data_IF_779623083799
#
_entry.id   IF_779623083799
#
_cell.length_a   1.000
_cell.length_b   1.000
_cell.length_c   1.000
_cell.angle_alpha   90.00
_cell.angle_beta   90.00
_cell.angle_gamma   90.00
#
_symmetry.space_group_name_H-M   'P 1'
#
loop_
_entity.id
_entity.type
_entity.pdbx_description
1 polymer ?
#
# COMPACT_ATOMS: atom_id res chain seq x y z
N UNK A 1 27.30 -12.27 -25.26
CA UNK A 1 27.43 -11.24 -24.43
C UNK A 1 28.86 -11.66 -23.44
N UNK A 2 30.20 -10.67 -24.06
CA UNK A 2 31.24 -11.71 -23.50
C UNK A 2 31.12 -11.23 -20.99
N UNK A 3 32.01 -12.15 -20.61
CA UNK A 3 31.57 -11.26 -19.18
C UNK A 3 32.43 -10.05 -18.97
N UNK A 4 32.79 -9.26 -20.06
CA UNK A 4 33.55 -8.41 -19.62
C UNK A 4 32.05 -7.48 -19.89
N UNK A 5 31.54 -7.30 -20.83
CA UNK A 5 30.32 -6.75 -21.44
C UNK A 5 29.06 -6.50 -20.13
N UNK A 6 29.09 -7.95 -19.80
CA UNK A 6 28.58 -8.28 -18.37
C UNK A 6 28.17 -7.00 -17.50
N UNK A 7 29.86 -7.15 -17.08
CA UNK A 7 30.52 -6.47 -15.60
C UNK A 7 30.13 -4.98 -16.22
N UNK A 8 30.56 -4.61 -17.92
CA UNK A 8 29.85 -2.82 -17.62
C UNK A 8 28.98 -3.08 -17.64
N UNK A 9 28.04 -3.73 -18.23
CA UNK A 9 26.38 -3.53 -18.35
C UNK A 9 26.03 -3.21 -17.04
N UNK A 10 26.12 -4.30 -16.02
CA UNK A 10 25.65 -4.39 -14.76
C UNK A 10 26.60 -2.96 -13.79
N UNK A 11 27.61 -2.60 -14.19
CA UNK A 11 28.01 -1.40 -13.20
C UNK A 11 27.53 -0.10 -13.99
N UNK A 12 26.91 0.00 -15.20
CA UNK A 12 26.09 1.25 -15.32
C UNK A 12 24.82 1.34 -14.99
N UNK A 13 23.99 0.51 -14.57
CA UNK A 13 22.58 -0.14 -14.47
C UNK A 13 22.79 0.31 -12.73
N UNK A 14 24.22 -0.11 -11.94
CA UNK A 14 24.11 0.11 -10.39
C UNK A 14 24.48 1.99 -10.49
N UNK A 15 25.29 2.32 -11.69
CA UNK A 15 25.42 3.94 -11.78
C UNK A 15 23.65 4.40 -11.50
N UNK A 16 23.16 4.16 -12.58
CA UNK A 16 21.97 4.86 -12.52
C UNK A 16 20.77 4.17 -11.49
N UNK A 17 20.66 3.45 -10.69
CA UNK A 17 20.07 3.16 -9.41
C UNK A 17 20.53 4.00 -9.03
N UNK A 18 21.87 4.08 -8.46
CA UNK A 18 22.59 5.12 -8.13
C UNK A 18 22.15 6.90 -8.01
N UNK A 19 21.99 7.41 -8.85
CA UNK A 19 21.36 8.12 -9.49
C UNK A 19 19.72 8.99 -9.16
N UNK A 20 19.07 7.35 -9.83
CA UNK A 20 17.48 7.75 -9.08
C UNK A 20 17.58 7.32 -7.66
N UNK A 21 18.50 6.97 -6.76
CA UNK A 21 18.31 7.28 -5.32
C UNK A 21 19.32 8.16 -4.81
N UNK A 22 19.60 8.98 -5.60
CA UNK A 22 20.39 10.39 -4.87
C UNK A 22 19.15 11.44 -5.38
N UNK A 23 18.68 11.57 -6.80
CA UNK A 23 17.14 12.59 -6.25
C UNK A 23 16.22 12.50 -5.43
N UNK A 24 16.10 11.11 -4.71
CA UNK A 24 14.87 11.05 -3.90
C UNK A 24 15.81 11.18 -2.62
N UNK A 25 17.20 11.16 -2.42
CA UNK A 25 17.67 11.75 -1.15
C UNK A 25 17.86 12.82 -1.09
N UNK A 26 17.64 14.12 -2.16
CA UNK A 26 17.37 15.18 -2.27
C UNK A 26 19.33 15.85 -2.83
N UNK A 27 19.79 14.91 -3.55
CA UNK A 27 21.17 15.13 -3.87
C UNK A 27 21.16 15.86 -5.38
N UNK A 28 21.48 16.82 -5.66
CA UNK A 28 21.18 17.64 -7.17
C UNK A 28 22.10 16.57 -7.84
N UNK A 29 21.61 16.32 -8.90
CA UNK A 29 22.59 16.13 -9.58
C UNK A 29 24.03 16.66 -10.58
N UNK A 30 25.09 16.11 -10.39
CA UNK A 30 26.42 16.39 -10.60
C UNK A 30 26.91 16.93 -8.95
N UNK A 31 26.15 16.92 -8.09
CA UNK A 31 26.61 17.36 -6.43
C UNK A 31 26.86 16.36 -5.65
N UNK A 32 27.05 16.18 -4.36
CA UNK A 32 27.80 15.00 -3.30
C UNK A 32 26.92 15.53 -2.36
N UNK A 33 26.41 16.95 -2.13
CA UNK A 33 25.62 17.25 -0.75
C UNK A 33 24.30 17.18 -1.22
N UNK A 34 23.93 16.75 0.49
CA UNK A 34 22.29 16.91 -0.06
C UNK A 34 21.44 18.34 0.25
N UNK A 35 20.54 18.81 -0.34
CA UNK A 35 19.89 20.09 -0.44
C UNK A 35 19.76 20.11 1.70
N UNK A 36 19.54 21.92 2.17
CA UNK A 36 19.13 21.88 3.40
C UNK A 36 17.86 21.56 3.90
N UNK A 37 17.58 21.87 5.30
CA UNK A 37 16.34 20.79 5.40
C UNK A 37 14.62 22.12 4.71
N UNK A 38 15.21 23.09 5.24
CA UNK A 38 14.26 24.20 3.79
C UNK A 38 13.74 24.15 2.25
N UNK A 39 15.07 23.94 2.22
CA UNK A 39 15.28 23.59 0.18
C UNK A 39 14.76 21.84 -0.07
N UNK A 40 14.80 20.88 0.63
CA UNK A 40 14.10 19.92 0.57
C UNK A 40 12.71 19.93 1.06
N UNK A 41 12.22 20.71 1.86
CA UNK A 41 10.48 20.98 1.91
C UNK A 41 9.89 21.42 0.72
N UNK A 42 10.66 22.52 0.06
CA UNK A 42 10.18 22.96 -1.23
C UNK A 42 10.49 22.02 -2.80
N UNK A 43 11.75 21.21 -3.01
CA UNK A 43 12.18 20.83 -3.21
C UNK A 43 11.20 19.34 -3.52
N UNK A 44 10.52 18.67 -2.31
CA UNK A 44 9.27 18.27 -2.34
C UNK A 44 7.97 18.55 -2.75
N UNK A 45 7.31 19.30 -2.11
CA UNK A 45 6.33 19.94 -1.96
C UNK A 45 5.98 20.62 -3.77
N UNK A 46 6.85 21.42 -4.29
CA UNK A 46 6.87 22.30 -5.48
C UNK A 46 6.08 21.00 -6.10
N UNK A 47 6.56 19.76 -7.02
CA UNK A 47 6.36 19.13 -7.31
C UNK A 47 4.52 18.40 -7.09
N UNK A 48 4.27 18.62 -5.78
CA UNK A 48 3.27 17.77 -5.43
C UNK A 48 1.66 18.79 -4.95
N UNK A 49 2.34 20.71 -5.73
CA UNK A 49 1.30 21.46 -4.72
C UNK A 49 -0.37 21.05 -5.44
N UNK A 50 -0.26 20.36 -7.06
CA UNK A 50 -1.85 19.88 -7.35
C UNK A 50 -2.49 19.25 -6.55
N UNK A 51 -1.63 18.31 -5.34
CA UNK A 51 -2.75 17.68 -4.20
C UNK A 51 -3.34 18.41 -3.31
N UNK A 52 -2.66 20.06 -3.42
CA UNK A 52 -3.50 20.02 -2.51
C UNK A 52 -4.95 21.26 -3.20
N UNK A 53 -4.80 21.88 -4.09
CA UNK A 53 -6.05 21.94 -5.40
C UNK A 53 -7.29 20.68 -5.25
N UNK A 54 -6.75 19.33 -5.59
CA UNK A 54 -7.60 18.46 -5.62
C UNK A 54 -7.79 17.53 -4.43
N UNK A 55 -7.08 17.71 -3.40
CA UNK A 55 -7.61 16.87 -1.90
C UNK A 55 -7.94 18.05 -0.83
N UNK A 56 -7.22 19.18 -0.87
CA UNK A 56 -6.82 19.99 0.23
C UNK A 56 -6.19 19.83 1.13
N UNK A 57 -5.32 19.15 1.14
CA UNK A 57 -4.22 18.35 2.36
C UNK A 57 -3.14 19.29 1.95
N UNK A 58 -3.21 19.65 3.78
CA UNK A 58 -1.75 20.06 4.34
C UNK A 58 -0.60 19.58 4.85
N UNK A 59 -0.06 18.09 4.40
CA UNK A 59 1.07 17.39 5.12
C UNK A 59 2.32 17.56 4.45
N UNK A 60 3.25 16.61 5.33
CA UNK A 60 4.66 16.18 4.79
C UNK A 60 4.73 16.28 3.11
N UNK A 61 3.88 16.24 2.63
CA UNK A 61 4.43 16.04 1.14
C UNK A 61 4.27 17.53 0.15
N UNK A 62 3.18 18.24 1.12
CA UNK A 62 2.72 19.59 0.44
C UNK A 62 3.72 20.63 1.15
N UNK A 63 3.80 20.42 2.55
CA UNK A 63 4.37 21.52 3.37
C UNK A 63 5.68 21.80 3.39
N UNK A 64 5.57 23.23 3.25
CA UNK A 64 6.81 23.89 3.00
C UNK A 64 7.38 24.29 4.25
N UNK A 65 6.65 24.71 4.83
CA UNK A 65 7.48 25.90 5.99
C UNK A 65 7.32 25.63 7.38
N UNK A 66 6.71 24.61 8.02
CA UNK A 66 6.36 24.45 9.07
C UNK A 66 6.97 23.19 9.68
N UNK A 67 8.33 22.89 9.69
CA UNK A 67 9.27 21.95 10.40
C UNK A 67 8.80 21.17 11.75
N UNK A 68 8.07 21.92 12.76
CA UNK A 68 7.40 21.47 13.61
C UNK A 68 6.55 20.51 13.31
N UNK A 69 5.26 20.83 12.41
CA UNK A 69 4.26 20.38 12.16
C UNK A 69 4.59 19.17 11.58
N UNK A 70 5.68 19.27 10.25
CA UNK A 70 6.21 17.96 9.62
C UNK A 70 6.46 16.69 10.29
N UNK A 71 6.95 17.12 11.40
CA UNK A 71 7.42 15.90 12.76
C UNK A 71 6.08 15.72 13.32
N UNK A 72 5.30 16.67 13.59
CA UNK A 72 4.04 16.22 14.43
C UNK A 72 3.59 15.32 13.84
N UNK A 73 3.12 15.35 12.60
CA UNK A 73 2.21 14.33 11.41
C UNK A 73 3.32 13.20 11.24
N UNK A 74 4.68 13.22 11.30
CA UNK A 74 5.13 11.93 11.23
C UNK A 74 5.18 11.05 12.45
N UNK A 75 5.37 11.70 13.53
CA UNK A 75 5.27 11.01 14.69
C UNK A 75 3.86 9.87 14.99
N UNK A 76 2.84 11.25 14.57
CA UNK A 76 1.73 10.69 14.42
C UNK A 76 1.32 9.69 14.05
N UNK A 77 1.53 9.70 12.86
CA UNK A 77 1.63 8.53 11.58
C UNK A 77 2.07 6.86 12.24
N UNK A 78 3.22 7.78 12.79
CA UNK A 78 4.15 6.22 13.60
C UNK A 78 3.10 5.29 14.60
N UNK A 79 2.76 6.18 15.44
CA UNK A 79 1.97 6.21 16.52
C UNK A 79 0.77 5.25 16.22
N UNK A 80 -0.05 5.67 14.99
CA UNK A 80 -1.47 5.32 14.97
C UNK A 80 -0.93 3.90 14.25
N UNK A 81 -0.20 3.34 13.69
CA UNK A 81 0.47 1.77 13.24
C UNK A 81 0.77 1.41 13.88
N UNK A 82 1.85 1.54 15.58
CA UNK A 82 2.05 1.10 16.43
C UNK A 82 0.67 1.06 16.85
N UNK A 83 -0.30 1.37 17.37
CA UNK A 83 -1.37 1.13 18.17
C UNK A 83 -2.51 -0.23 17.46
N UNK A 84 -2.26 0.56 16.33
CA UNK A 84 -2.78 -1.01 14.90
C UNK A 84 -2.35 -2.25 15.41
N UNK A 85 -1.22 -2.23 15.64
CA UNK A 85 -0.38 -3.67 16.05
C UNK A 85 -0.10 -3.69 17.44
N UNK A 86 -1.07 -3.40 18.65
CA UNK A 86 -0.39 -3.32 19.95
C UNK A 86 1.02 -3.33 20.44
N UNK A 87 1.79 -2.87 19.43
CA UNK A 87 2.91 -2.14 19.48
C UNK A 87 3.25 -1.24 20.68
N UNK A 88 3.41 -1.80 22.07
CA UNK A 88 3.90 -0.59 23.12
C UNK A 88 5.05 0.13 23.35
N UNK A 89 6.04 -0.47 22.55
CA UNK A 89 7.51 0.37 22.40
C UNK A 89 8.09 -0.18 21.20
N UNK A 90 8.97 0.46 20.86
CA UNK A 90 10.24 0.25 20.01
C UNK A 90 10.84 -1.05 19.80
N UNK A 91 10.44 -2.11 19.23
CA UNK A 91 11.24 -3.39 19.48
C UNK A 91 10.55 -4.02 20.16
N UNK A 92 9.15 -3.74 20.71
CA UNK A 92 8.17 -4.83 21.71
C UNK A 92 7.46 -5.94 20.24
N UNK A 93 6.91 -7.07 20.68
CA UNK A 93 6.38 -7.65 19.65
C UNK A 93 5.19 -6.91 19.24
N UNK A 94 4.70 -7.10 18.05
CA UNK A 94 3.75 -6.63 17.51
C UNK A 94 2.45 -7.45 17.15
N UNK A 95 1.49 -7.54 17.60
CA UNK A 95 0.20 -8.50 17.68
C UNK A 95 -0.88 -7.67 16.59
N UNK A 96 -0.80 -8.25 15.90
CA UNK A 96 -1.84 -8.05 14.42
C UNK A 96 -2.66 -8.61 14.04
N UNK A 97 -3.57 -9.81 15.52
CA UNK A 97 -4.42 -10.60 15.29
C UNK A 97 -5.93 -9.60 15.35
N UNK A 98 -5.33 -8.38 15.63
CA UNK A 98 -6.69 -7.46 15.65
C UNK A 98 -7.23 -7.06 13.66
N UNK A 99 -5.94 -6.45 13.35
CA UNK A 99 -5.48 -6.46 12.02
C UNK A 99 -6.22 -7.71 11.18
N UNK A 100 -6.15 -8.79 11.00
CA UNK A 100 -6.42 -9.94 10.65
C UNK A 100 -7.69 -10.29 10.75
N UNK A 101 -8.32 -10.01 11.96
CA UNK A 101 -9.30 -10.31 12.24
C UNK A 101 -10.63 -9.47 11.54
N UNK A 102 -10.20 -8.33 11.62
CA UNK A 102 -10.76 -7.28 10.66
C UNK A 102 -11.06 -7.28 8.95
N UNK A 103 -9.85 -8.13 8.68
CA UNK A 103 -9.71 -7.65 7.20
C UNK A 103 -10.32 -9.24 6.99
N UNK A 104 -10.34 -10.44 7.35
CA UNK A 104 -11.11 -11.55 7.00
C UNK A 104 -12.94 -10.84 7.07
N UNK A 105 -13.20 -10.33 8.26
CA UNK A 105 -14.48 -9.53 8.27
C UNK A 105 -14.64 -8.50 7.21
N UNK A 106 -13.88 -8.01 6.57
CA UNK A 106 -14.42 -7.14 5.83
C UNK A 106 -14.13 -7.41 4.09
N UNK A 107 -13.67 -8.75 3.75
CA UNK A 107 -13.64 -9.45 2.79
C UNK A 107 -15.17 -10.34 2.67
N UNK A 108 -15.42 -11.00 3.86
CA UNK A 108 -16.69 -11.75 4.05
C UNK A 108 -17.74 -11.24 3.62
N UNK A 109 -17.75 -9.36 4.81
CA UNK A 109 -19.20 -8.30 4.51
C UNK A 109 -19.11 -8.10 2.39
N UNK A 110 -18.35 -8.00 2.22
CA UNK A 110 -18.35 -7.50 0.56
C UNK A 110 -18.28 -8.97 -0.27
N UNK A 111 -18.06 -10.04 0.21
CA UNK A 111 -18.37 -10.95 -1.01
C UNK A 111 -19.97 -11.59 -0.65
N UNK A 112 -20.39 -11.57 0.73
CA UNK A 112 -21.61 -11.49 0.85
C UNK A 112 -22.99 -10.79 0.51
N UNK A 113 -22.14 -9.47 -0.17
CA UNK A 113 -22.82 -8.13 -0.92
C UNK A 113 -22.81 -8.59 -2.36
N UNK A 114 -21.86 -9.77 -2.75
CA UNK A 114 -21.48 -9.93 -4.03
C UNK A 114 -21.34 -11.01 -4.74
N UNK A 115 -22.50 -12.52 -4.71
CA UNK A 115 -22.66 -13.65 -4.73
C UNK A 115 -22.23 -14.68 -5.84
N UNK A 116 -22.49 -13.79 -7.14
CA UNK A 116 -22.71 -14.15 -8.49
C UNK A 116 -21.67 -14.11 -9.09
N UNK A 117 -21.21 -12.60 -9.06
CA UNK A 117 -20.18 -11.99 -9.69
C UNK A 117 -19.44 -10.55 -8.84
N UNK A 118 -18.10 -10.76 -8.57
CA UNK A 118 -17.30 -9.79 -8.27
C UNK A 118 -16.37 -8.59 -8.89
N UNK A 119 -16.24 -7.60 -8.43
CA UNK A 119 -15.53 -6.49 -9.28
C UNK A 119 -13.72 -6.62 -8.28
N UNK A 120 -12.53 -7.22 -8.76
CA UNK A 120 -11.37 -7.63 -8.10
C UNK A 120 -11.77 -5.94 -7.64
N UNK A 121 -11.32 -4.67 -8.35
CA UNK A 121 -10.74 -4.15 -7.65
C UNK A 121 -11.49 -3.16 -6.58
N UNK A 122 -12.81 -3.32 -7.27
CA UNK A 122 -13.76 -2.66 -6.03
C UNK A 122 -13.50 -3.52 -4.59
N UNK A 123 -13.12 -5.08 -4.85
CA UNK A 123 -13.17 -5.82 -3.33
C UNK A 123 -11.88 -5.06 -2.72
N UNK A 124 -10.85 -5.17 -3.44
CA UNK A 124 -9.43 -4.97 -3.25
C UNK A 124 -9.54 -3.27 -2.41
N UNK A 125 -10.05 -2.64 -2.85
CA UNK A 125 -10.32 -1.34 -2.48
C UNK A 125 -10.97 -1.03 -1.32
N UNK A 126 -12.40 -1.95 -1.27
CA UNK A 126 -13.23 -1.78 -0.04
C UNK A 126 -12.25 -2.30 1.09
N UNK A 127 -11.77 -3.47 1.29
CA UNK A 127 -10.93 -3.76 2.64
C UNK A 127 -10.07 -3.49 2.59
N UNK A 128 -9.28 -2.92 1.79
CA UNK A 128 -7.73 -1.84 2.26
C UNK A 128 -8.28 -0.44 2.94
N UNK A 129 -9.74 -0.22 2.56
CA UNK A 129 -9.90 1.15 2.45
C UNK A 129 -10.56 0.97 3.81
N UNK A 130 -11.07 -0.07 4.34
CA UNK A 130 -11.88 -0.27 5.76
C UNK A 130 -10.66 -0.67 6.44
N UNK A 131 -9.89 -0.93 6.34
CA UNK A 131 -8.67 -1.42 7.36
C UNK A 131 -7.81 -0.18 7.38
N UNK A 132 -7.77 0.71 6.39
CA UNK A 132 -6.62 2.20 6.31
C UNK A 132 -7.72 3.02 7.33
N UNK A 133 -9.27 3.24 6.98
CA UNK A 133 -9.88 3.86 8.08
C UNK A 133 -10.15 3.28 9.42
N UNK A 134 -9.96 1.98 10.01
CA UNK A 134 -9.80 1.67 11.46
C UNK A 134 -8.64 1.76 12.45
N UNK A 135 -7.58 1.92 11.28
CA UNK A 135 -6.35 2.35 12.26
C UNK A 135 -6.34 3.78 12.17
N UNK A 136 -6.49 4.30 11.33
CA UNK A 136 -6.29 5.99 11.28
C UNK A 136 -7.32 6.82 11.62
N UNK A 137 -8.51 6.16 12.23
CA UNK A 137 -9.59 7.11 13.05
C UNK A 137 -10.31 6.72 14.08
N UNK A 138 -10.02 6.74 14.81
CA UNK A 138 -10.13 5.92 16.30
C UNK A 138 -12.03 5.45 16.23
N UNK A 139 -12.59 6.48 15.40
CA UNK A 139 -14.24 6.45 15.37
C UNK A 139 -14.11 5.55 14.15
N UNK A 140 -13.43 5.25 13.15
CA UNK A 140 -13.91 4.78 11.86
C UNK A 140 -14.56 3.24 12.26
N UNK A 141 -13.96 2.64 13.13
CA UNK A 141 -14.41 1.01 13.44
C UNK A 141 -16.36 1.03 14.00
N UNK A 142 -16.66 1.84 14.35
CA UNK A 142 -17.79 2.26 15.19
C UNK A 142 -18.96 3.17 14.23
N UNK A 143 -18.13 4.31 13.55
CA UNK A 143 -18.95 4.93 12.28
C UNK A 143 -19.22 3.80 11.23
N UNK A 144 -18.66 3.47 10.80
CA UNK A 144 -18.52 2.15 9.35
C UNK A 144 -19.88 1.21 10.01
N UNK A 145 -19.82 0.48 11.35
CA UNK A 145 -21.03 -0.31 11.75
C UNK A 145 -22.30 0.38 11.43
N UNK A 146 -22.35 1.44 11.52
CA UNK A 146 -23.77 2.47 11.79
C UNK A 146 -24.05 2.66 10.67
N UNK A 147 -23.20 2.88 9.46
CA UNK A 147 -23.74 3.32 8.08
C UNK A 147 -23.75 2.49 7.19
N UNK A 148 -24.15 2.61 6.16
CA UNK A 148 -24.25 1.67 4.94
C UNK A 148 -22.96 1.53 3.87
N UNK A 149 -22.62 0.35 3.39
CA UNK A 149 -21.27 0.32 2.75
C UNK A 149 -21.42 1.13 1.51
N UNK A 150 -22.34 1.83 1.04
CA UNK A 150 -22.64 2.83 0.20
C UNK A 150 -21.73 3.56 0.40
N UNK A 151 -21.59 4.10 1.60
CA UNK A 151 -20.28 5.77 1.66
C UNK A 151 -19.13 5.24 1.92
N UNK A 152 -18.68 3.95 1.86
CA UNK A 152 -17.32 3.14 1.65
C UNK A 152 -17.13 3.41 0.59
N UNK A 153 -18.03 2.71 -0.26
CA UNK A 153 -18.07 2.15 -1.86
C UNK A 153 -17.95 3.58 -2.97
N UNK A 154 -18.90 4.57 -2.61
CA UNK A 154 -18.89 5.86 -3.21
C UNK A 154 -17.43 6.84 -3.04
N UNK A 155 -17.24 6.60 -1.94
CA UNK A 155 -15.76 7.23 -1.12
C UNK A 155 -14.10 6.82 -1.72
N UNK A 156 -14.31 5.77 -2.23
CA UNK A 156 -13.58 4.36 -2.66
C UNK A 156 -13.52 5.19 -4.48
N UNK A 157 -14.62 5.05 -4.62
CA UNK A 157 -14.52 5.67 -6.26
C UNK A 157 -14.37 6.87 -6.60
N UNK A 158 -15.09 8.04 -5.88
CA UNK A 158 -14.35 9.30 -5.86
C UNK A 158 -13.25 9.47 -6.34
N UNK A 159 -12.78 8.85 -5.16
CA UNK A 159 -10.91 9.61 -4.74
C UNK A 159 -10.30 8.70 -6.20
N UNK A 160 -10.26 8.18 -6.50
CA UNK A 160 -9.97 7.13 -7.78
C UNK A 160 -10.45 8.05 -9.29
N UNK A 161 -11.66 8.47 -9.43
CA UNK A 161 -11.77 9.87 -10.55
C UNK A 161 -11.01 11.08 -10.28
N UNK A 162 -11.01 11.99 -9.00
CA UNK A 162 -9.95 12.81 -8.57
C UNK A 162 -8.76 13.44 -8.55
N UNK A 163 -8.35 11.45 -8.89
CA UNK A 163 -6.97 11.15 -8.83
C UNK A 163 -6.58 11.17 -10.28
N UNK A 164 -7.28 10.66 -11.29
CA UNK A 164 -7.22 10.33 -12.73
C UNK A 164 -7.44 11.76 -13.16
N UNK A 165 -8.45 12.47 -12.99
CA UNK A 165 -8.23 14.22 -12.91
C UNK A 165 -7.77 14.77 -12.58
N UNK A 166 -6.54 14.74 -11.57
CA UNK A 166 -5.05 15.29 -11.26
C UNK A 166 -4.40 15.12 -12.16
N UNK A 167 -4.54 14.57 -13.01
CA UNK A 167 -3.32 14.16 -14.14
C UNK A 167 -3.93 14.37 -15.54
N UNK A 168 -4.79 14.95 -16.08
CA UNK A 168 -5.27 15.50 -17.21
C UNK A 168 -4.88 17.11 -17.26
N UNK A 169 -4.20 17.09 -18.27
CA UNK A 169 -3.57 18.58 -18.80
C UNK A 169 -4.77 20.25 -18.81
N UNK A 170 -5.81 19.04 -18.98
CA UNK A 170 -7.00 19.97 -20.17
C UNK A 170 -8.03 19.69 -19.11
N UNK A 171 -9.38 20.54 -18.91
CA UNK A 171 -10.61 20.66 -18.35
C UNK A 171 -10.87 21.25 -17.04
N UNK A 172 -11.71 21.13 -16.55
CA UNK A 172 -12.25 22.52 -15.49
C UNK A 172 -11.81 21.43 -14.17
N UNK A 173 -11.15 21.87 -13.51
CA UNK A 173 -10.22 21.39 -12.32
C UNK A 173 -11.24 21.03 -11.34
N UNK A 174 -11.26 19.97 -10.96
CA UNK A 174 -12.26 20.18 -9.71
C UNK A 174 -11.70 20.53 -8.16
N UNK A 175 -12.36 21.28 -7.69
CA UNK A 175 -11.96 22.09 -6.39
C UNK A 175 -12.48 21.31 -4.95
N UNK A 176 -11.14 21.10 -4.41
CA UNK A 176 -11.46 20.31 -3.39
C UNK A 176 -12.86 20.78 -2.24
N UNK A 177 -12.88 22.32 -1.97
CA UNK A 177 -13.44 22.67 -1.28
C UNK A 177 -15.50 22.73 -1.93
N UNK A 178 -15.53 22.03 -3.13
CA UNK A 178 -17.01 22.15 -3.82
C UNK A 178 -17.64 20.28 -3.83
N UNK A 179 -16.45 19.45 -3.48
CA UNK A 179 -16.33 18.35 -3.07
C UNK A 179 -17.61 17.81 -1.91
N UNK A 180 -18.33 18.73 -1.90
CA UNK A 180 -19.44 18.34 -0.82
C UNK A 180 -20.03 16.79 -0.10
N UNK A 181 -20.79 15.86 -1.29
CA UNK A 181 -20.62 14.74 -0.96
C UNK A 181 -19.64 13.96 -0.44
N UNK A 182 -18.47 14.37 -1.13
CA UNK A 182 -17.45 13.45 -0.72
C UNK A 182 -16.74 13.86 0.57
N UNK A 183 -17.15 14.96 1.35
CA UNK A 183 -16.73 16.10 2.68
C UNK A 183 -17.99 14.78 3.26
N UNK A 184 -19.26 14.93 3.21
CA UNK A 184 -19.89 14.28 4.01
C UNK A 184 -19.97 12.77 4.08
N UNK A 185 -19.38 11.58 3.51
CA UNK A 185 -19.21 10.71 3.19
C UNK A 185 -17.78 10.15 3.78
N UNK A 186 -16.84 11.21 3.94
CA UNK A 186 -15.71 11.17 4.47
C UNK A 186 -15.85 11.41 6.49
N UNK A 187 -16.58 12.44 6.59
CA UNK A 187 -17.20 12.52 7.82
C UNK A 187 -17.91 11.51 8.45
N UNK A 188 -18.74 11.01 7.71
CA UNK A 188 -20.04 9.95 7.98
C UNK A 188 -18.71 8.47 8.72
N UNK A 189 -17.45 8.15 7.75
CA UNK A 189 -16.59 6.83 7.59
C UNK A 189 -15.43 7.47 9.55
N UNK A 190 -15.08 8.77 8.88
CA UNK A 190 -14.23 8.89 9.91
C UNK A 190 -14.42 9.37 11.44
N UNK A 191 -15.88 9.76 11.79
CA UNK A 191 -16.59 10.56 12.98
C UNK A 191 -17.56 9.84 13.33
N UNK A 192 -18.08 9.89 14.95
CA UNK A 192 -19.17 9.56 15.90
C UNK A 192 -20.41 10.69 15.01
N UNK A 193 -21.36 10.04 14.43
CA UNK A 193 -22.34 11.16 13.96
C UNK A 193 -22.84 12.09 15.82
N UNK A 194 -22.70 13.04 15.63
CA UNK A 194 -22.60 13.73 16.86
C UNK A 194 -22.20 15.71 16.40
N UNK A 195 -20.90 15.59 15.94
CA UNK A 195 -20.06 16.76 16.03
C UNK A 195 -20.15 17.38 14.24
N UNK A 196 -21.29 17.42 13.62
CA UNK A 196 -21.61 18.00 12.40
C UNK A 196 -22.16 19.77 13.05
N UNK A 197 -21.07 20.66 13.31
CA UNK A 197 -21.01 22.35 13.67
C UNK A 197 -22.13 22.68 12.38
N UNK A 198 -22.94 22.62 12.11
CA UNK A 198 -23.80 23.46 11.21
C UNK A 198 -23.33 24.66 11.18
N UNK A 199 -22.56 26.09 10.34
CA UNK A 199 -23.12 27.08 10.73
C UNK A 199 -23.72 27.46 11.32
N UNK A 200 -23.88 28.44 12.31
CA UNK A 200 -25.22 28.79 13.04
C UNK A 200 -25.88 27.74 14.23
N UNK A 201 -25.19 26.70 14.37
CA UNK A 201 -25.66 25.95 15.45
C UNK A 201 -25.03 25.81 16.76
N UNK A 202 -25.48 26.91 17.64
CA UNK A 202 -24.46 26.67 19.13
C UNK A 202 -25.39 25.79 20.21
N UNK A 203 -24.43 24.42 20.04
CA UNK A 203 -24.60 23.57 21.02
C UNK A 203 -23.70 23.45 22.48
N UNK A 204 -24.52 24.22 23.05
CA UNK A 204 -23.90 24.17 24.69
C UNK A 204 -23.89 23.15 25.73
N UNK A 205 -22.80 22.60 25.43
CA UNK A 205 -22.46 21.31 26.29
C UNK A 205 -20.48 21.32 26.35
N UNK A 206 -19.75 20.90 27.43
CA UNK A 206 -18.90 20.98 27.72
C UNK A 206 -18.31 19.45 27.93
N UNK A 207 -18.26 18.79 26.52
CA UNK A 207 -17.26 17.91 26.70
C UNK A 207 -15.80 17.99 25.64
N UNK A 208 -14.78 17.93 26.73
CA UNK A 208 -13.70 18.54 26.61
C UNK A 208 -12.79 17.49 25.64
N UNK A 209 -13.36 17.53 24.84
CA UNK A 209 -12.53 16.62 23.26
C UNK A 209 -11.34 17.98 22.70
N UNK A 210 -10.46 17.35 23.64
CA UNK A 210 -9.46 18.79 22.86
C UNK A 210 -9.45 19.07 21.28
N UNK A 211 -9.59 20.61 21.06
CA UNK A 211 -9.94 21.13 19.98
C UNK A 211 -8.55 20.48 18.89
N UNK A 212 -7.83 20.14 19.13
CA UNK A 212 -7.21 19.64 17.85
C UNK A 212 -7.14 18.07 17.44
N UNK A 213 -8.14 17.36 17.50
CA UNK A 213 -8.03 15.53 16.92
C UNK A 213 -9.47 15.72 16.23
N UNK A 214 -10.35 16.46 15.74
CA UNK A 214 -11.92 16.69 15.64
C UNK A 214 -11.50 16.56 13.85
N UNK A 215 -11.95 16.15 12.88
CA UNK A 215 -11.75 16.05 11.72
C UNK A 215 -12.82 16.84 10.80
N UNK A 216 -11.57 17.54 9.88
CA UNK A 216 -12.26 18.99 8.73
C UNK A 216 -11.62 18.81 7.87
N UNK A 217 -12.66 17.95 6.98
CA UNK A 217 -12.70 17.94 5.29
C UNK A 217 -11.82 19.48 5.09
N UNK A 218 -12.27 20.39 5.21
CA UNK A 218 -12.08 21.59 4.86
C UNK A 218 -10.31 22.98 5.43
N UNK A 219 -10.45 22.21 6.64
CA UNK A 219 -8.87 22.54 7.46
C UNK A 219 -8.12 21.84 6.69
N UNK A 220 -7.05 22.22 5.72
CA UNK A 220 -5.95 21.50 5.37
C UNK A 220 -5.14 20.40 5.95
N UNK A 221 -4.91 20.83 7.46
CA UNK A 221 -4.37 20.08 8.28
C UNK A 221 -5.12 19.27 9.17
N UNK A 222 -6.53 19.27 9.21
CA UNK A 222 -7.20 18.38 9.78
C UNK A 222 -8.02 17.62 8.82
N UNK A 223 -7.62 17.51 7.53
CA UNK A 223 -8.08 16.96 6.52
C UNK A 223 -7.85 15.51 6.60
N UNK A 224 -9.09 14.58 6.35
CA UNK A 224 -8.36 13.34 6.44
C UNK A 224 -7.90 12.04 5.26
N UNK A 225 -8.13 13.20 4.46
CA UNK A 225 -7.43 12.65 3.12
C UNK A 225 -5.68 12.89 3.52
N UNK A 226 -4.96 13.70 4.39
CA UNK A 226 -3.47 14.16 4.87
C UNK A 226 -3.39 12.50 5.00
N UNK A 227 -3.81 11.84 5.88
CA UNK A 227 -3.39 9.85 5.88
C UNK A 227 -4.57 9.42 5.19
N UNK A 228 -5.15 9.35 4.70
CA UNK A 228 -6.27 7.96 3.81
C UNK A 228 -5.38 8.08 2.16
N UNK A 229 -4.82 8.90 1.56
CA UNK A 229 -3.84 8.81 0.15
C UNK A 229 -2.86 8.49 0.68
N UNK A 230 -1.56 8.55 1.57
CA UNK A 230 -0.55 7.41 1.44
C UNK A 230 -0.94 6.17 1.96
N UNK A 231 -1.73 6.25 2.79
CA UNK A 231 -2.31 4.69 3.52
C UNK A 231 -2.87 3.63 2.69
N UNK A 232 -4.50 4.05 1.64
CA UNK A 232 -5.33 3.63 0.60
C UNK A 232 -4.81 3.19 -0.51
N UNK A 233 -4.45 4.74 -1.29
CA UNK A 233 -4.83 4.72 -2.64
C UNK A 233 -3.59 4.11 -3.08
N UNK A 234 -2.53 4.05 -2.73
CA UNK A 234 -1.02 3.59 -2.93
C UNK A 234 -1.05 1.75 -2.77
N UNK A 235 -1.66 1.83 -1.26
CA UNK A 235 -1.63 0.31 -1.12
C UNK A 235 -2.98 -0.80 -1.66
N UNK A 236 -3.72 -0.36 -1.98
CA UNK A 236 -4.81 -1.64 -2.59
C UNK A 236 -4.07 -1.97 -4.10
N UNK A 237 -3.27 -0.96 -4.82
CA UNK A 237 -2.86 -0.96 -5.79
C UNK A 237 -1.70 -2.69 -6.10
N UNK A 238 -0.90 -2.56 -5.06
CA UNK A 238 0.09 -3.58 -4.91
C UNK A 238 -0.98 -5.00 -4.29
N UNK A 239 -1.87 -4.64 -3.47
CA UNK A 239 -2.82 -5.90 -3.05
C UNK A 239 -3.44 -6.90 -4.14
N UNK A 240 -3.78 -5.52 -4.94
CA UNK A 240 -4.73 -6.12 -5.94
C UNK A 240 -3.97 -7.12 -7.12
N UNK A 241 -2.71 -6.72 -7.29
CA UNK A 241 -1.30 -6.89 -8.43
C UNK A 241 -0.63 -7.93 -7.90
N UNK A 242 -0.59 -8.06 -6.05
CA UNK A 242 -0.29 -9.32 -5.84
C UNK A 242 -1.13 -10.33 -5.92
N UNK A 243 -2.75 -10.55 -5.26
CA UNK A 243 -3.65 -11.47 -6.19
C UNK A 243 -3.55 -11.89 -7.42
N UNK A 244 -3.71 -10.85 -8.36
CA UNK A 244 -3.57 -11.10 -9.89
C UNK A 244 -2.00 -12.11 -9.93
N UNK A 245 -0.98 -12.14 -9.68
CA UNK A 245 0.38 -12.36 -9.65
C UNK A 245 0.25 -14.13 -9.12
N UNK A 246 -0.85 -14.28 -7.49
CA UNK A 246 -0.45 -15.08 -7.49
C UNK A 246 -1.56 -16.60 -7.00
N UNK A 247 -2.86 -16.00 -8.13
CA UNK A 247 -4.08 -16.48 -8.34
C UNK A 247 -4.07 -16.89 -9.66
N UNK A 248 -4.08 -16.04 -10.47
CA UNK A 248 -4.87 -15.37 -11.40
C UNK A 248 -3.53 -15.78 -12.97
N UNK A 249 -2.60 -15.85 -12.27
CA UNK A 249 -1.09 -15.44 -13.53
C UNK A 249 -0.98 -16.65 -13.92
N UNK A 250 -1.43 -17.84 -13.46
CA UNK A 250 -0.83 -19.25 -14.27
C UNK A 250 0.62 -19.60 -13.65
N UNK A 251 1.49 -19.05 -12.71
CA UNK A 251 2.56 -19.24 -12.79
C UNK A 251 2.80 -20.54 -11.95
N UNK A 252 3.69 -21.70 -12.42
CA UNK A 252 4.05 -22.86 -11.60
C UNK A 252 4.16 -22.80 -10.44
N UNK A 253 4.61 -21.63 -10.08
CA UNK A 253 4.64 -21.90 -8.72
C UNK A 253 3.85 -21.24 -7.35
N UNK A 254 2.95 -20.61 -8.16
CA UNK A 254 1.67 -20.03 -7.61
C UNK A 254 1.29 -20.86 -6.43
N UNK A 255 1.04 -22.40 -6.62
CA UNK A 255 0.62 -23.11 -5.26
C UNK A 255 1.59 -22.86 -4.26
N UNK A 256 2.57 -22.69 -4.06
CA UNK A 256 3.67 -22.61 -3.47
C UNK A 256 3.16 -21.37 -2.61
N UNK A 257 3.93 -20.30 -3.57
CA UNK A 257 3.37 -18.97 -2.85
C UNK A 257 1.95 -18.45 -2.29
N UNK A 258 0.79 -18.65 -2.99
CA UNK A 258 -0.52 -19.17 -2.21
C UNK A 258 0.09 -20.04 -0.67
N UNK A 259 0.49 -20.98 -0.58
CA UNK A 259 0.28 -21.96 0.67
C UNK A 259 1.48 -20.92 1.35
N UNK A 260 1.94 -20.22 1.29
CA UNK A 260 3.19 -19.29 2.40
C UNK A 260 2.24 -18.82 2.72
N UNK A 261 1.43 -17.37 1.76
CA UNK A 261 0.77 -16.23 2.39
C UNK A 261 -0.87 -17.15 3.14
N UNK A 262 -0.87 -18.67 3.00
CA UNK A 262 -2.27 -18.45 3.84
C UNK A 262 -1.61 -19.36 5.35
N UNK A 263 -0.27 -19.48 5.09
CA UNK A 263 0.43 -19.83 6.52
C UNK A 263 0.89 -18.68 7.38
N UNK A 264 1.03 -17.67 6.63
CA UNK A 264 1.44 -16.36 7.06
C UNK A 264 0.33 -16.17 7.81
N UNK A 265 -1.01 -15.84 7.57
CA UNK A 265 -2.26 -15.36 7.78
C UNK A 265 -3.19 -16.51 8.79
N UNK A 266 -2.44 -17.57 8.35
CA UNK A 266 -2.76 -18.33 9.85
C UNK A 266 -1.61 -18.38 11.05
N UNK A 267 -0.82 -18.14 11.08
CA UNK A 267 0.40 -17.83 11.89
C UNK A 267 0.01 -16.52 12.79
N UNK A 268 -0.58 -15.40 11.95
CA UNK A 268 -1.45 -14.04 12.90
C UNK A 268 -2.48 -14.19 13.59
N UNK A 269 -2.96 -15.66 13.99
CA UNK A 269 -4.24 -15.37 14.12
C UNK A 269 -4.44 -15.65 16.26
N UNK A 270 -2.66 -16.15 16.34
CA UNK A 270 -2.81 -16.18 18.03
C UNK A 270 -1.19 -15.10 17.98
N UNK A 271 -1.24 -15.08 19.72
CA UNK A 271 0.18 -14.49 19.78
C UNK A 271 1.28 -15.02 20.34
N UNK A 272 0.88 -16.53 19.83
CA UNK A 272 1.85 -17.38 20.03
C UNK A 272 3.37 -17.71 19.35
N UNK A 273 3.29 -17.16 17.72
CA UNK A 273 4.04 -16.80 16.65
C UNK A 273 4.35 -15.66 16.76
N UNK A 274 5.65 -14.23 16.66
CA UNK A 274 5.60 -12.95 16.26
C UNK A 274 5.46 -13.24 15.34
N UNK A 275 5.02 -11.22 14.89
CA UNK A 275 4.61 -11.25 13.68
C UNK A 275 6.09 -11.08 12.47
N UNK A 276 6.95 -10.88 12.97
CA UNK A 276 8.11 -10.92 12.78
C UNK A 276 8.60 -11.94 12.25
N UNK A 277 8.56 -13.34 12.96
CA UNK A 277 9.00 -14.57 12.86
C UNK A 277 8.03 -14.99 11.58
N UNK A 278 6.55 -14.68 11.91
CA UNK A 278 5.63 -15.13 11.29
C UNK A 278 6.20 -14.88 9.55
N UNK A 279 6.66 -13.31 9.26
CA UNK A 279 6.95 -12.94 8.10
C UNK A 279 8.21 -13.14 7.54
N UNK A 280 9.30 -13.91 8.49
CA UNK A 280 10.26 -14.24 8.08
C UNK A 280 10.29 -15.95 8.16
N UNK A 281 9.16 -16.64 8.22
CA UNK A 281 9.33 -17.84 8.50
C UNK A 281 9.71 -18.60 6.77
N UNK A 282 10.28 -19.31 7.09
CA UNK A 282 10.69 -19.91 5.44
C UNK A 282 10.03 -21.31 5.30
N UNK A 283 9.68 -21.47 3.75
CA UNK A 283 8.97 -22.68 2.72
C UNK A 283 10.30 -24.00 2.91
N UNK A 284 9.91 -24.82 2.62
CA UNK A 284 10.53 -25.96 1.52
C UNK A 284 11.92 -25.41 1.00
N UNK A 285 11.56 -24.57 0.07
CA UNK A 285 12.06 -23.84 -0.94
C UNK A 285 12.90 -22.71 -0.18
N UNK A 286 12.74 -22.16 0.84
CA UNK A 286 13.66 -21.26 1.81
C UNK A 286 12.90 -19.99 0.96
N UNK A 287 11.86 -19.66 0.46
CA UNK A 287 10.83 -19.27 0.57
C UNK A 287 10.04 -18.40 1.62
N UNK A 288 10.28 -17.12 2.42
CA UNK A 288 9.44 -16.57 3.03
C UNK A 288 8.61 -15.81 2.58
N UNK A 289 7.83 -14.86 3.64
CA UNK A 289 6.41 -14.01 3.40
C UNK A 289 7.06 -13.51 2.95
N UNK A 290 8.07 -12.29 3.55
CA UNK A 290 8.97 -11.26 3.01
C UNK A 290 9.60 -11.09 1.79
N UNK A 291 10.31 -12.38 0.70
CA UNK A 291 10.67 -12.69 -0.02
C UNK A 291 8.72 -12.29 -1.33
N UNK A 292 8.16 -12.47 -1.15
CA UNK A 292 6.96 -12.40 -1.58
C UNK A 292 6.40 -11.04 -1.65
N UNK A 293 6.75 -10.29 -0.73
CA UNK A 293 6.33 -8.41 -0.05
C UNK A 293 7.25 -7.99 -1.07
N UNK A 294 8.39 -8.26 -1.13
CA UNK A 294 9.87 -7.38 -1.93
C UNK A 294 9.27 -7.50 -3.52
N UNK A 295 9.17 -8.96 -3.80
CA UNK A 295 9.05 -9.19 -5.50
C UNK A 295 7.55 -8.33 -5.73
N UNK A 296 6.53 -8.65 -4.85
CA UNK A 296 5.38 -7.25 -5.24
C UNK A 296 5.64 -5.93 -5.46
N UNK A 297 6.43 -5.84 -4.75
CA UNK A 297 7.02 -4.13 -4.26
C UNK A 297 8.21 -3.56 -5.42
N UNK A 298 8.63 -4.65 -6.05
CA UNK A 298 9.86 -4.54 -7.25
C UNK A 298 9.28 -4.59 -8.37
N UNK A 299 8.18 -5.25 -8.85
CA UNK A 299 7.49 -5.20 -9.70
C UNK A 299 6.69 -4.11 -9.80
N UNK A 300 5.98 -3.87 -8.46
CA UNK A 300 4.65 -2.56 -8.79
C UNK A 300 4.69 -1.95 -7.78
N UNK A 301 5.70 -1.31 -7.49
CA UNK A 301 6.13 -0.22 -6.35
C UNK A 301 4.56 0.85 -5.91
N UNK A 302 4.18 1.38 -5.30
CA UNK A 302 2.81 2.00 -4.96
C UNK A 302 3.56 3.45 -5.30
N UNK A 303 4.65 3.89 -5.29
CA UNK A 303 5.32 4.97 -6.35
C UNK A 303 6.22 4.77 -7.24
N UNK A 304 5.70 4.55 -8.69
CA UNK A 304 6.23 4.55 -9.96
C UNK A 304 7.33 6.02 -10.22
N UNK A 305 7.03 7.04 -9.45
CA UNK A 305 7.81 7.82 -9.59
C UNK A 305 8.35 8.70 -8.47
N UNK A 306 9.48 9.53 -8.07
CA UNK A 306 9.56 10.57 -7.50
C UNK A 306 9.96 11.83 -8.30
N UNK A 307 9.04 12.92 -7.70
CA UNK A 307 9.68 14.12 -8.88
C UNK A 307 10.30 15.25 -7.19
N UNK A 308 11.11 15.92 -8.04
CA UNK A 308 12.48 16.83 -6.82
C UNK A 308 12.36 18.48 -7.68
N UNK A 309 12.19 19.12 -7.04
CA UNK A 309 12.62 20.19 -7.78
C UNK A 309 14.35 20.81 -7.04
N UNK A 310 15.42 21.38 -8.53
CA UNK A 310 16.08 21.10 -8.31
C UNK A 310 16.58 22.61 -9.05
N UNK A 311 16.88 23.65 -8.39
CA UNK A 311 17.30 24.56 -9.47
C UNK A 311 16.56 25.53 -9.96
N UNK A 312 14.95 25.50 -9.59
CA UNK A 312 14.24 25.69 -10.76
C UNK A 312 13.26 24.52 -11.66
N UNK A 313 14.02 23.32 -11.76
CA UNK A 313 13.98 22.37 -12.96
C UNK A 313 12.96 21.16 -12.08
N UNK A 314 11.77 20.66 -12.53
CA UNK A 314 11.51 19.54 -11.60
C UNK A 314 11.93 17.95 -12.31
N UNK A 315 12.86 17.50 -11.55
CA UNK A 315 13.61 16.53 -11.71
C UNK A 315 12.95 15.42 -11.32
N UNK A 316 13.03 14.03 -11.78
CA UNK A 316 11.93 12.99 -11.67
C UNK A 316 12.66 11.72 -11.61
N UNK A 317 12.82 11.01 -10.15
CA UNK A 317 13.41 9.65 -10.10
C UNK A 317 12.65 7.96 -10.78
N UNK A 318 12.91 7.86 -11.25
CA UNK A 318 12.11 6.71 -12.34
C UNK A 318 12.71 5.19 -11.25
N UNK A 319 11.55 5.27 -10.33
CA UNK A 319 11.95 3.87 -9.07
C UNK A 319 11.51 2.57 -10.37
N UNK A 320 10.25 2.38 -10.59
CA UNK A 320 9.63 1.40 -11.61
C UNK A 320 10.53 0.46 -12.38
N UNK A 321 11.41 1.80 -13.31
CA UNK A 321 11.78 1.06 -14.44
C UNK A 321 13.59 0.51 -13.91
N UNK A 322 13.72 1.38 -12.97
CA UNK A 322 14.98 0.43 -12.34
C UNK A 322 14.94 -0.45 -11.21
N UNK A 323 13.60 -1.19 -11.27
CA UNK A 323 13.39 -2.20 -10.55
C UNK A 323 13.33 -3.23 -11.42
N UNK A 324 12.83 -3.21 -12.55
CA UNK A 324 12.64 -4.10 -13.74
C UNK A 324 13.89 -3.87 -14.42
N UNK A 325 15.27 -4.07 -13.78
CA UNK A 325 16.82 -4.13 -14.25
C UNK A 325 16.59 -5.45 -14.24
N UNK A 326 18.07 -5.88 -14.68
CA UNK A 326 18.85 -7.39 -14.45
C UNK A 326 19.51 -7.24 -13.38
N UNK A 327 19.49 -6.27 -12.53
CA UNK A 327 20.30 -6.08 -11.25
C UNK A 327 19.94 -7.31 -10.21
N UNK A 328 18.26 -7.55 -10.12
CA UNK A 328 18.59 -8.40 -9.45
C UNK A 328 18.48 -9.57 -9.31
N UNK A 329 18.39 -10.30 -10.71
CA UNK A 329 18.74 -11.57 -11.27
C UNK A 329 18.45 -11.45 -12.82
N UNK A 330 18.94 -12.84 -13.39
CA UNK A 330 18.68 -13.11 -14.54
C UNK A 330 17.50 -12.29 -15.43
N UNK A 331 17.46 -12.42 -16.88
CA UNK A 331 17.04 -12.00 -17.86
C UNK A 331 15.52 -12.24 -17.95
N UNK A 332 14.84 -12.59 -17.11
CA UNK A 332 13.35 -12.07 -16.43
C UNK A 332 12.88 -10.96 -15.33
N UNK A 333 12.99 -10.02 -15.59
CA UNK A 333 13.20 -8.98 -15.03
C UNK A 333 11.77 -8.57 -14.89
N UNK A 334 10.87 -9.01 -15.78
CA UNK A 334 9.30 -8.78 -15.95
C UNK A 334 8.41 -10.03 -15.07
N UNK A 335 9.66 -10.62 -14.57
CA UNK A 335 8.72 -12.09 -13.97
C UNK A 335 8.24 -12.24 -12.54
N UNK A 336 7.61 -12.21 -11.42
CA UNK A 336 7.21 -12.17 -10.22
C UNK A 336 7.72 -13.80 -9.60
N UNK A 337 8.53 -13.53 -9.32
CA UNK A 337 9.71 -14.08 -8.59
C UNK A 337 9.92 -14.11 -7.54
N UNK A 338 9.94 -14.60 -6.54
CA UNK A 338 10.50 -14.24 -5.15
C UNK A 338 11.19 -15.09 -4.45
N UNK A 339 12.29 -16.13 -5.65
CA UNK A 339 13.30 -17.00 -4.80
C UNK A 339 14.48 -16.21 -5.65
N UNK A 340 14.50 -15.16 -6.35
CA UNK A 340 15.38 -14.01 -6.56
C UNK A 340 16.23 -13.43 -5.45
N UNK A 341 14.77 -13.52 -4.47
CA UNK A 341 15.72 -12.43 -3.05
C UNK A 341 16.84 -13.30 -2.42
N UNK A 342 16.95 -14.52 -2.73
CA UNK A 342 17.55 -15.49 -1.90
C UNK A 342 19.09 -15.62 -2.18
N UNK A 343 19.07 -15.23 -3.51
CA UNK A 343 20.40 -14.82 -4.41
C UNK A 343 21.00 -13.63 -4.17
N UNK A 344 20.48 -12.36 -3.22
CA UNK A 344 20.82 -11.41 -2.91
C UNK A 344 21.52 -11.30 -1.73
N UNK A 345 23.13 -11.79 -1.95
CA UNK A 345 24.03 -11.85 -0.47
C UNK A 345 23.41 -12.85 0.42
N UNK A 346 23.64 -14.35 -0.46
CA UNK A 346 23.06 -15.38 0.81
C UNK A 346 23.59 -15.40 2.08
N UNK A 347 24.95 -14.81 2.38
CA UNK A 347 25.59 -15.20 3.52
C UNK A 347 25.17 -14.25 4.86
N UNK A 348 25.11 -13.31 4.37
CA UNK A 348 24.48 -11.72 4.77
C UNK A 348 22.88 -12.19 5.32
N UNK A 349 22.00 -12.46 4.16
CA UNK A 349 20.48 -12.69 4.42
C UNK A 349 20.40 -13.89 5.39
N UNK A 350 20.93 -14.92 5.41
CA UNK A 350 21.19 -16.25 6.64
C UNK A 350 21.21 -15.51 7.96
N UNK A 351 22.06 -14.69 8.41
CA UNK A 351 22.38 -13.53 9.65
C UNK A 351 21.19 -12.72 9.46
N UNK A 352 20.75 -12.16 8.86
CA UNK A 352 19.32 -11.32 9.09
C UNK A 352 18.31 -12.27 9.15
N UNK A 353 18.11 -13.26 8.58
CA UNK A 353 17.34 -14.06 9.15
C UNK A 353 17.28 -14.85 11.10
N UNK A 354 18.45 -14.51 11.02
CA UNK A 354 18.70 -15.02 12.74
C UNK A 354 18.74 -13.88 13.73
N UNK A 355 18.36 -13.02 12.91
CA UNK A 355 17.56 -11.43 14.05
C UNK A 355 19.09 -10.30 14.35
N UNK A 356 19.89 -11.01 13.40
CA UNK A 356 21.72 -10.20 14.09
C UNK A 356 21.37 -8.83 13.27
N UNK A 357 20.55 -7.48 14.13
CA UNK A 357 21.10 -5.77 13.31
C UNK A 357 21.52 -5.86 12.62
N UNK A 358 22.69 -5.83 12.70
CA UNK A 358 23.62 -5.15 11.69
C UNK A 358 23.60 -5.99 10.53
N UNK A 359 23.30 -7.58 10.18
CA UNK A 359 23.22 -8.21 8.98
C UNK A 359 22.27 -7.35 8.32
N UNK A 360 20.58 -7.38 8.98
CA UNK A 360 19.41 -6.64 8.46
C UNK A 360 19.79 -5.49 7.84
N UNK A 361 20.49 -4.47 8.70
CA UNK A 361 20.72 -2.95 8.15
C UNK A 361 21.54 -3.10 6.70
N UNK A 362 22.31 -3.78 7.22
CA UNK A 362 23.44 -4.19 5.34
C UNK A 362 23.07 -4.94 4.57
N UNK A 363 21.59 -6.15 4.79
CA UNK A 363 20.85 -6.26 3.83
C UNK A 363 20.11 -5.74 3.34
N UNK A 364 19.46 -4.25 3.97
CA UNK A 364 18.75 -3.66 3.35
C UNK A 364 19.45 -2.45 2.64
N UNK A 365 20.55 -1.94 2.99
CA UNK A 365 21.70 -1.00 1.73
C UNK A 365 22.13 -1.75 0.38
N UNK A 366 22.55 -3.04 0.80
CA UNK A 366 23.20 -3.95 -0.64
C UNK A 366 21.40 -3.77 -1.37
N UNK A 367 20.17 -4.15 -1.07
CA UNK A 367 19.31 -4.30 -1.85
C UNK A 367 18.66 -2.66 -2.42
N UNK A 368 18.86 -1.56 -1.51
CA UNK A 368 19.29 0.07 -2.10
C UNK A 368 19.82 -0.02 -3.03
N UNK A 369 21.11 -0.38 -2.99
CA UNK A 369 22.35 -0.38 -3.77
C UNK A 369 21.83 -1.33 -5.31
N UNK A 370 21.56 -1.82 -5.44
CA UNK A 370 20.11 -2.37 -6.36
C UNK A 370 19.21 -1.92 -7.05
N UNK A 371 19.07 -0.88 -6.52
CA UNK A 371 17.49 -0.06 -6.81
C UNK A 371 16.49 0.02 -6.13
N UNK A 372 16.21 -1.24 -5.07
CA UNK A 372 15.26 -1.83 -4.22
C UNK A 372 14.69 0.05 -3.11
N UNK A 373 13.80 0.39 -3.69
CA UNK A 373 13.55 1.92 -2.67
C UNK A 373 11.96 1.70 -3.02
N UNK A 374 11.14 0.97 -2.67
CA UNK A 374 9.74 1.10 -2.50
C UNK A 374 9.23 2.30 -1.99
N UNK A 375 9.70 2.20 -0.91
CA UNK A 375 9.15 3.35 0.39
C UNK A 375 10.30 4.73 0.33
N UNK A 376 11.00 4.96 -0.85
CA UNK A 376 11.31 6.48 -1.19
C UNK A 376 12.56 6.54 -0.04
N UNK A 377 12.82 5.77 0.90
CA UNK A 377 14.26 5.71 2.03
C UNK A 377 13.06 6.75 3.53
N UNK A 378 12.14 7.08 3.07
CA UNK A 378 11.04 7.86 4.48
C UNK A 378 9.93 7.67 4.78
N UNK A 379 9.23 6.64 4.10
CA UNK A 379 7.80 6.45 4.43
C UNK A 379 7.81 5.94 5.85
N UNK A 380 6.96 6.39 6.48
CA UNK A 380 6.92 5.76 7.73
C UNK A 380 6.02 4.70 8.13
N UNK A 381 5.40 3.54 7.47
CA UNK A 381 5.13 2.42 7.06
C UNK A 381 6.34 1.63 6.71
N UNK A 382 7.64 1.77 6.19
CA UNK A 382 8.79 1.09 6.12
C UNK A 382 10.01 1.46 6.62
N UNK A 383 9.05 1.36 8.28
CA UNK A 383 10.41 1.97 9.20
C UNK A 383 11.00 0.96 10.56
N UNK A 384 11.84 0.75 10.75
CA UNK A 384 12.06 0.32 12.19
C UNK A 384 11.34 0.21 13.23
N UNK A 385 10.84 1.80 13.44
CA UNK A 385 9.73 2.17 14.27
C UNK A 385 8.32 1.03 14.05
N UNK A 386 7.93 1.27 12.94
CA UNK A 386 6.67 0.53 12.91
C UNK A 386 6.75 -1.11 12.08
N UNK A 387 8.12 -1.57 12.02
CA UNK A 387 8.69 -3.02 11.84
C UNK A 387 8.22 -3.28 10.64
N UNK A 388 8.30 -2.83 9.64
CA UNK A 388 7.89 -2.59 7.70
C UNK A 388 6.35 -2.96 7.89
N UNK A 389 5.60 -2.59 8.54
CA UNK A 389 4.09 -2.57 8.77
C UNK A 389 3.35 -2.17 7.82
N UNK A 390 3.74 -1.46 5.81
CA UNK A 390 3.38 -1.42 4.23
C UNK A 390 4.01 -2.62 3.80
N UNK A 391 4.95 -3.63 4.06
CA UNK A 391 5.20 -4.81 3.47
C UNK A 391 4.20 -5.64 4.34
N UNK A 392 4.16 -6.08 5.73
CA UNK A 392 3.28 -6.86 6.43
C UNK A 392 2.00 -6.69 5.85
N UNK A 393 1.85 -5.27 5.97
CA UNK A 393 0.18 -4.72 5.48
C UNK A 393 -0.36 -5.21 4.18
N UNK A 394 0.83 -5.45 3.26
CA UNK A 394 -0.01 -5.87 1.84
C UNK A 394 -0.23 -7.20 2.01
N UNK A 395 0.53 -8.27 2.44
CA UNK A 395 0.96 -9.65 2.30
C UNK A 395 -1.01 -10.11 3.66
N UNK A 396 -0.86 -9.34 4.36
CA UNK A 396 -2.07 -9.60 5.52
C UNK A 396 -3.63 -9.73 4.69
N UNK A 397 -3.18 -8.15 3.65
CA UNK A 397 -4.84 -8.13 3.14
C UNK A 397 -4.56 -9.13 1.62
N UNK A 398 -3.98 -9.05 0.92
CA UNK A 398 -3.52 -10.01 -0.08
C UNK A 398 -4.10 -11.63 0.64
N UNK A 399 -3.27 -12.14 1.68
CA UNK A 399 -3.32 -13.53 2.25
C UNK A 399 -5.05 -13.20 2.90
N UNK A 400 -5.54 -12.58 3.31
CA UNK A 400 -6.92 -12.61 3.72
C UNK A 400 -8.12 -12.86 2.23
N UNK A 401 -7.31 -11.68 1.77
CA UNK A 401 -8.62 -12.03 -0.25
C UNK A 401 -8.21 -13.63 -0.90
N UNK A 402 -7.26 -13.62 -1.16
CA UNK A 402 -6.72 -15.05 -1.18
C UNK A 402 -7.52 -16.28 -0.41
N UNK A 403 -7.48 -16.20 1.09
CA UNK A 403 -8.30 -17.05 1.69
C UNK A 403 -9.85 -17.29 1.37
N UNK A 404 -10.46 -16.41 1.23
CA UNK A 404 -11.69 -16.85 1.11
C UNK A 404 -12.17 -16.42 -0.19
N UNK A 405 -11.02 -15.73 -1.17
CA UNK A 405 -11.83 -16.23 -2.88
C UNK A 405 -11.14 -17.76 -2.98
N UNK A 406 -10.39 -18.62 -2.11
CA UNK A 406 -10.42 -19.75 -2.52
C UNK A 406 -11.19 -21.09 -1.26
N UNK A 407 -11.82 -20.12 -0.33
CA UNK A 407 -12.87 -20.91 0.78
C UNK A 407 -13.59 -22.13 -0.24
N UNK A 408 -12.99 -23.53 0.08
CA UNK A 408 -14.12 -24.36 -0.65
C UNK A 408 -15.65 -24.69 -0.03
N UNK A 409 -15.29 -24.10 1.43
CA UNK A 409 -16.68 -24.24 2.42
C UNK A 409 -18.05 -22.67 1.62
N UNK A 410 -17.62 -21.98 1.25
CA UNK A 410 -18.16 -20.99 -0.01
C UNK A 410 -18.47 -21.08 -1.43
N UNK A 411 -18.53 -22.18 -1.60
CA UNK A 411 -19.33 -22.69 -2.77
C UNK A 411 -18.00 -23.02 -3.78
N UNK A 412 -16.84 -22.58 -3.84
CA UNK A 412 -15.65 -23.54 -4.45
C UNK A 412 -14.80 -21.46 -4.90
N UNK A 413 -13.70 -21.64 -5.99
CA UNK A 413 -13.33 -21.14 -6.20
C UNK A 413 -13.34 -20.08 -7.42
N UNK A 414 -12.87 -18.83 -7.08
CA UNK A 414 -13.59 -17.84 -7.49
C UNK A 414 -12.61 -17.87 -8.89
N UNK A 415 -13.17 -17.54 -10.06
CA UNK A 415 -12.38 -17.61 -11.18
C UNK A 415 -12.57 -16.02 -12.34
N UNK A 416 -11.36 -16.06 -12.83
CA UNK A 416 -11.23 -14.48 -13.83
C UNK A 416 -12.90 -14.80 -14.80
N UNK A 417 -13.65 -13.77 -14.85
CA UNK A 417 -14.43 -13.85 -16.22
C UNK A 417 -13.66 -13.44 -17.27
N UNK A 418 -13.85 -14.69 -18.14
CA UNK A 418 -13.38 -14.51 -19.41
C UNK A 418 -13.83 -13.56 -20.07
N UNK A 419 -15.06 -12.41 -20.12
CA UNK A 419 -15.15 -11.79 -21.03
C UNK A 419 -14.83 -10.35 -20.40
N UNK A 420 -13.64 -9.88 -20.40
CA UNK A 420 -12.69 -8.74 -19.92
C UNK A 420 -11.95 -8.91 -20.12
N UNK A 421 -10.88 -8.29 -20.90
CA UNK A 421 -9.34 -7.85 -21.53
C UNK A 421 -8.42 -8.86 -20.72
N UNK A 422 -7.65 -10.24 -21.21
CA UNK A 422 -7.04 -10.87 -21.04
C UNK A 422 -5.56 -9.89 -20.31
N UNK A 423 -5.46 -10.75 -18.76
CA UNK A 423 -3.91 -10.50 -18.47
C UNK A 423 -2.68 -10.70 -19.56
N UNK A 424 -1.73 -9.91 -18.90
CA UNK A 424 -0.61 -9.87 -19.65
C UNK A 424 0.12 -11.15 -19.93
N UNK A 425 0.74 -11.90 -20.56
CA UNK A 425 1.35 -13.39 -20.57
C UNK A 425 2.70 -13.43 -19.42
N UNK A 426 2.91 -14.26 -19.14
CA UNK A 426 3.77 -14.73 -18.22
C UNK A 426 4.97 -13.94 -18.61
N UNK A 427 5.70 -13.51 -17.63
CA UNK A 427 7.15 -12.65 -17.45
C UNK A 427 6.77 -11.44 -18.27
N UNK A 428 5.67 -10.99 -18.91
CA UNK A 428 4.98 -9.06 -18.54
C UNK A 428 4.67 -8.79 -17.77
N UNK A 429 5.04 -7.67 -17.20
CA UNK A 429 4.89 -7.20 -16.22
C UNK A 429 3.04 -6.88 -16.01
N UNK A 430 1.74 -6.66 -15.35
CA UNK A 430 0.79 -6.13 -15.19
C UNK A 430 0.97 -4.58 -15.41
N UNK A 431 0.53 -4.28 -16.14
CA UNK A 431 -0.31 -3.07 -16.48
C UNK A 431 -0.19 -2.03 -15.06
N UNK A 432 0.61 -1.08 -14.78
CA UNK A 432 0.84 -0.30 -13.84
C UNK A 432 -0.43 1.06 -14.02
N UNK A 433 -0.92 1.44 -14.35
CA UNK A 433 -2.14 2.98 -14.70
C UNK A 433 -2.79 2.56 -13.87
N UNK A 434 -3.49 3.83 -13.70
CA UNK A 434 -4.46 3.80 -12.49
C UNK A 434 -5.82 3.43 -13.08
N UNK A 435 -6.43 2.88 -14.25
CA UNK A 435 -7.35 2.19 -14.61
C UNK A 435 -7.15 1.11 -14.54
N UNK A 436 -6.02 0.47 -14.87
CA UNK A 436 -5.74 -1.10 -15.23
C UNK A 436 -6.66 -1.83 -13.90
N UNK A 437 -7.09 -2.35 -14.78
CA UNK A 437 -7.91 -4.16 -14.34
C UNK A 437 -9.17 -3.38 -13.78
N UNK A 438 -9.72 -2.04 -13.57
CA UNK A 438 -10.71 -1.53 -12.89
C UNK A 438 -12.20 -2.31 -12.79
N UNK A 439 -12.19 -2.92 -14.45
CA UNK A 439 -13.23 -3.75 -14.91
C UNK A 439 -12.98 -5.25 -14.63
N UNK A 440 -12.23 -5.29 -14.17
CA UNK A 440 -11.81 -7.11 -14.22
C UNK A 440 -12.39 -7.73 -13.24
N UNK A 441 -13.87 -8.68 -13.35
CA UNK A 441 -14.39 -9.71 -12.71
C UNK A 441 -14.38 -10.61 -12.45
N UNK A 442 -14.35 -11.43 -11.58
CA UNK A 442 -14.44 -12.36 -11.09
C UNK A 442 -16.20 -13.12 -11.03
N UNK A 443 -16.06 -14.32 -11.57
CA UNK A 443 -17.50 -15.32 -11.35
C UNK A 443 -17.26 -16.01 -9.97
N UNK A 444 -18.36 -16.31 -9.50
CA UNK A 444 -18.52 -16.60 -8.29
C UNK A 444 -18.72 -18.47 -8.79
N UNK A 445 -18.39 -19.30 -7.99
CA UNK A 445 -18.66 -20.92 -8.17
C UNK A 445 -20.36 -20.64 -8.36
N UNK A 446 -20.76 -22.19 -9.32
CA UNK A 446 -22.22 -22.29 -9.20
C UNK A 446 -22.67 -22.51 -8.27
N UNK A 447 -23.50 -21.96 -7.80
CA UNK A 447 -25.10 -22.22 -6.49
C UNK A 447 -25.39 -23.27 -7.25
N UNK A 448 -25.54 -24.48 -6.41
CA UNK A 448 -26.30 -25.80 -6.79
C UNK A 448 -27.60 -25.51 -6.44
N UNK A 449 -28.43 -25.06 -7.27
CA UNK A 449 -29.46 -24.87 -7.33
C UNK A 449 -30.50 -26.32 -6.22
N UNK A 450 -30.95 -26.62 -5.60
CA UNK A 450 -31.64 -27.32 -4.84
C UNK A 450 -33.20 -27.56 -5.54
N UNK A 451 -32.76 -28.81 -5.74
CA UNK A 451 -33.66 -29.28 -6.64
C UNK A 451 -34.69 -29.87 -5.38
N UNK A 452 -35.76 -28.80 -5.19
CA UNK A 452 -36.47 -29.40 -4.78
C UNK A 452 -37.80 -30.65 -5.46
N UNK A 453 -37.12 -31.92 -5.21
CA UNK A 453 -37.84 -33.19 -5.74
C UNK A 453 -39.33 -33.47 -5.30
N UNK A 454 -39.86 -32.80 -6.11
CA UNK A 454 -41.41 -33.28 -6.05
C UNK A 454 -41.04 -35.00 -6.25
N UNK A 455 -41.44 -35.97 -5.11
CA UNK A 455 -41.94 -37.09 -5.73
C UNK A 455 -43.18 -37.20 -4.40
#
# INVERSE_FOLDING_TARGET
MTAEEQDKTRARLIQEAKKQADIIRYIPPGQSDRLQEDERAKARAEPNKRLIEFFGIDNVFTNTDDHAYRRKFVSMTIDKMRMATRSTKKGAGEDWTGLRGDALTHVDEYLRLHTTKVNLAELVQFVTLKISLEYLFEHAKVAMTRRLPQDVTYFGRRINELWLESKKSHGATPQWKNEIELHKALLAVTTMSGSIRVPGEFSDGPMDVGEDDEVDPLDPRRNPMNLLLPAYETMWRVVMRCVLEIQYRDSPDAAEWRSILLGYLQDLRSEDITTQEAFMKKSKNGIAPVDIAKEIMRLYPPSRRVHRLFAGEIVKAEIEQTRRSTLFGDNAAGLFDPKRWQAIHPGLREKAFRGESQAIAQQKFEEETLGFMPFAFVCTADNTATGRFGLKMVLLLTAAILSKLNDTKLNGTWQLDDAVDKLPPIGEPLRTDREAYGDLMLRGPPQETSGCGTQ
#
